data_IF_639189914506
#
_entry.id   IF_639189914506
#
_cell.length_a   1.000
_cell.length_b   1.000
_cell.length_c   1.000
_cell.angle_alpha   90.00
_cell.angle_beta   90.00
_cell.angle_gamma   90.00
#
_symmetry.space_group_name_H-M   'P 1'
#
loop_
_entity.id
_entity.type
_entity.pdbx_description
1 polymer ?
#
# COMPACT_ATOMS: atom_id res chain seq x y z
N UNK A 1 -12.02 -7.82 22.88
CA UNK A 1 -10.66 -7.64 22.27
C UNK A 1 -10.78 -7.12 20.73
N UNK A 2 -10.34 -6.07 20.60
CA UNK A 2 -10.40 -5.22 18.89
C UNK A 2 -9.72 -6.10 18.18
N UNK A 3 -9.89 -6.68 17.36
CA UNK A 3 -9.01 -7.55 16.39
C UNK A 3 -8.03 -6.16 15.23
N UNK A 4 -6.74 -5.99 15.36
CA UNK A 4 -6.08 -5.25 15.08
C UNK A 4 -5.52 -6.19 13.45
N UNK A 5 -5.52 -5.25 12.43
CA UNK A 5 -5.32 -5.32 11.11
C UNK A 5 -4.41 -4.66 10.42
N UNK A 6 -3.86 -4.94 9.23
CA UNK A 6 -3.31 -4.38 8.69
C UNK A 6 -3.63 -3.69 7.66
N UNK A 7 -3.59 -2.64 6.85
CA UNK A 7 -3.89 -1.91 5.76
C UNK A 7 -2.19 -2.26 4.71
N UNK A 8 -2.10 -2.66 3.74
CA UNK A 8 -1.14 -2.93 2.59
C UNK A 8 -1.54 -2.32 1.44
N UNK A 9 -0.88 -1.86 0.51
CA UNK A 9 -1.00 -1.61 -0.99
C UNK A 9 0.02 -2.46 -1.60
N UNK A 10 -0.32 -2.99 -2.99
CA UNK A 10 0.06 -3.73 -3.97
C UNK A 10 0.69 -2.55 -4.56
N UNK A 11 1.75 -3.08 -5.99
CA UNK A 11 2.47 -2.30 -7.14
C UNK A 11 1.39 -1.64 -7.40
N UNK A 12 0.32 -1.75 -7.76
CA UNK A 12 -0.64 -1.87 -8.97
C UNK A 12 -1.82 -0.70 -8.08
N UNK A 13 -0.99 -0.22 -6.55
CA UNK A 13 -1.48 0.68 -6.23
C UNK A 13 -3.26 0.71 -5.49
N UNK A 14 -3.19 -1.10 -5.57
CA UNK A 14 -4.55 -1.31 -4.86
C UNK A 14 -4.16 -1.49 -3.29
N UNK A 15 -5.36 -0.99 -2.58
CA UNK A 15 -5.11 -1.50 -1.01
C UNK A 15 -6.21 -2.37 -0.61
N UNK A 16 -5.82 -3.42 0.05
CA UNK A 16 -6.27 -4.11 1.11
C UNK A 16 -5.87 -3.67 2.25
N UNK A 17 -7.56 -4.49 3.40
CA UNK A 17 -7.24 -4.54 4.86
C UNK A 17 -7.76 -5.83 5.23
N UNK A 18 -6.51 -6.67 5.59
CA UNK A 18 -6.22 -8.20 6.37
C UNK A 18 -5.64 -7.92 7.49
N UNK A 19 -5.47 -9.14 8.13
CA UNK A 19 -4.67 -9.77 9.09
C UNK A 19 -3.50 -10.94 8.66
N UNK A 20 -3.61 -11.01 7.64
CA UNK A 20 -2.01 -11.60 6.75
C UNK A 20 -2.11 -10.76 5.84
N UNK A 21 -0.27 -10.45 5.66
CA UNK A 21 -0.05 -9.71 4.83
C UNK A 21 0.36 -11.05 3.11
N UNK A 22 0.39 -10.48 2.07
CA UNK A 22 0.85 -11.24 0.97
C UNK A 22 1.86 -10.79 0.99
N UNK A 23 3.04 -11.70 0.02
CA UNK A 23 3.87 -11.35 -0.44
C UNK A 23 3.50 -10.30 -1.63
N UNK A 24 4.92 -9.32 -1.67
CA UNK A 24 4.81 -8.45 -2.43
C UNK A 24 4.28 -7.04 -2.28
N UNK A 25 3.49 -7.31 -0.85
CA UNK A 25 2.81 -5.93 -1.02
C UNK A 25 3.48 -5.12 0.36
N UNK A 26 2.61 -3.97 0.40
CA UNK A 26 3.34 -3.09 1.77
C UNK A 26 2.56 -2.50 2.64
N UNK A 27 2.62 -2.86 4.03
CA UNK A 27 2.06 -2.00 4.84
C UNK A 27 1.70 -0.34 4.65
N UNK A 28 0.61 -0.21 4.93
CA UNK A 28 0.90 1.60 5.10
C UNK A 28 0.34 1.97 6.63
N UNK A 29 -0.66 0.75 7.08
CA UNK A 29 -1.11 1.47 8.38
C UNK A 29 -1.24 -0.09 9.33
N UNK A 30 -1.43 0.23 10.12
CA UNK A 30 -2.23 -0.93 11.33
C UNK A 30 -2.80 -0.35 12.79
N UNK A 31 -4.08 -1.44 12.57
CA UNK A 31 -4.79 -0.69 13.69
C UNK A 31 -6.12 -1.37 13.88
N UNK A 32 -6.85 -0.82 14.93
CA UNK A 32 -8.47 -1.68 14.84
C UNK A 32 -9.58 -1.99 14.09
N UNK A 33 -9.31 -3.03 13.63
CA UNK A 33 -10.37 -3.21 11.86
C UNK A 33 -11.00 -2.55 11.75
N UNK A 34 -12.18 -1.49 12.69
CA UNK A 34 -13.52 -0.65 12.26
C UNK A 34 -12.77 0.84 11.89
N UNK A 35 -11.68 1.16 12.80
CA UNK A 35 -11.33 2.42 12.69
C UNK A 35 -10.19 2.61 11.71
N UNK A 36 -9.63 1.48 11.40
CA UNK A 36 -8.59 1.73 10.20
C UNK A 36 -9.25 1.45 9.02
N UNK A 37 -10.41 1.02 9.10
CA UNK A 37 -11.15 0.48 7.49
C UNK A 37 -11.89 2.32 7.39
N UNK A 38 -12.72 2.63 8.19
CA UNK A 38 -13.20 3.88 8.20
C UNK A 38 -12.26 5.18 8.21
N UNK A 39 -11.03 4.79 8.28
CA UNK A 39 -9.82 6.00 7.37
C UNK A 39 -9.38 5.89 6.57
N UNK A 40 -9.39 4.35 5.91
CA UNK A 40 -8.94 4.06 4.52
C UNK A 40 -10.03 4.98 3.63
N UNK A 41 -11.47 4.43 4.05
CA UNK A 41 -12.84 4.95 3.13
C UNK A 41 -12.65 6.34 3.22
N UNK A 42 -11.72 7.27 3.54
CA UNK A 42 -12.08 8.46 4.09
C UNK A 42 -11.00 8.77 2.79
N UNK A 43 -9.65 8.40 3.19
CA UNK A 43 -7.99 8.80 2.48
C UNK A 43 -7.98 7.90 1.37
N UNK A 44 -8.42 6.93 0.92
CA UNK A 44 -7.90 6.63 -0.10
C UNK A 44 -9.27 6.42 -1.58
N UNK A 45 -8.11 6.92 -2.67
CA UNK A 45 -9.64 6.64 -4.08
C UNK A 45 -10.06 5.76 -4.31
N UNK A 46 -11.79 5.92 -4.05
CA UNK A 46 -12.08 4.80 -5.06
C UNK A 46 -12.07 4.77 -6.30
N UNK A 47 -11.87 3.57 -6.93
CA UNK A 47 -11.96 3.14 -8.22
C UNK A 47 -13.39 3.17 -8.79
N UNK A 48 -13.79 3.31 -10.09
CA UNK A 48 -14.53 3.44 -11.14
C UNK A 48 -15.40 2.03 -10.99
N UNK A 49 -15.10 0.73 -10.29
CA UNK A 49 -16.10 -0.34 -9.40
C UNK A 49 -16.83 -0.09 -8.39
N UNK A 50 -16.28 1.07 -8.08
CA UNK A 50 -16.74 1.49 -6.52
C UNK A 50 -16.67 0.83 -5.59
N UNK A 51 -15.63 -0.12 -5.80
CA UNK A 51 -15.66 -1.40 -4.44
C UNK A 51 -13.94 -1.32 -4.46
N UNK A 52 -12.76 -1.30 -5.67
CA UNK A 52 -11.37 -1.60 -4.92
C UNK A 52 -10.97 0.20 -4.51
N UNK A 53 -10.07 0.03 -3.45
CA UNK A 53 -9.61 1.40 -2.79
C UNK A 53 -8.40 1.28 -3.45
N UNK A 54 -8.43 2.66 -4.01
CA UNK A 54 -6.46 2.98 -5.04
C UNK A 54 -5.57 4.26 -3.84
N UNK A 55 -4.51 4.03 -3.65
CA UNK A 55 -3.46 4.89 -2.94
C UNK A 55 -3.38 5.61 -4.43
N UNK A 56 -4.13 7.19 -4.04
CA UNK A 56 -4.20 7.84 -5.06
C UNK A 56 -2.65 8.56 -5.73
N UNK A 57 -2.52 8.41 -7.26
CA UNK A 57 -1.59 9.04 -8.07
C UNK A 57 -0.43 7.83 -8.07
N UNK A 58 -0.92 6.31 -7.51
CA UNK A 58 -0.52 5.03 -8.02
C UNK A 58 -0.53 4.68 -9.16
N UNK A 59 -1.61 4.57 -9.80
CA UNK A 59 -2.61 4.00 -10.64
C UNK A 59 -2.21 4.73 -12.17
N UNK A 60 -1.49 6.32 -12.09
CA UNK A 60 -1.29 7.19 -12.58
C UNK A 60 0.46 7.91 -12.96
N UNK A 61 1.05 6.68 -12.04
CA UNK A 61 2.39 6.50 -12.26
C UNK A 61 2.83 5.46 -13.39
N UNK A 62 3.60 6.68 -14.31
CA UNK A 62 4.53 5.82 -15.49
C UNK A 62 5.58 5.06 -15.29
N UNK A 63 6.42 5.54 -13.82
CA UNK A 63 7.16 4.78 -13.63
C UNK A 63 7.58 5.13 -11.88
N UNK A 64 8.41 3.79 -11.61
CA UNK A 64 8.34 3.43 -10.15
C UNK A 64 8.53 3.94 -9.30
N UNK A 65 9.44 4.95 -9.57
CA UNK A 65 9.75 6.03 -8.79
C UNK A 65 8.50 6.99 -8.52
N UNK A 66 7.85 7.18 -9.56
CA UNK A 66 6.36 8.16 -9.46
C UNK A 66 5.87 7.44 -8.58
N UNK A 67 5.48 6.33 -8.84
CA UNK A 67 4.97 5.39 -7.60
C UNK A 67 5.09 5.06 -6.43
N UNK A 68 6.34 5.09 -6.19
CA UNK A 68 7.04 5.10 -4.91
C UNK A 68 6.76 6.43 -4.07
N UNK A 69 6.81 7.93 -5.16
CA UNK A 69 6.81 9.14 -4.36
C UNK A 69 5.09 9.40 -4.03
N UNK A 70 4.21 8.68 -4.82
CA UNK A 70 3.04 8.68 -4.53
C UNK A 70 2.65 7.83 -3.19
N UNK A 71 2.98 6.68 -3.52
CA UNK A 71 2.76 6.24 -1.63
C UNK A 71 3.05 6.52 -0.76
N UNK A 72 4.84 7.12 -0.70
CA UNK A 72 5.15 8.37 0.38
C UNK A 72 4.14 9.84 0.86
N UNK A 73 3.85 10.26 -0.47
CA UNK A 73 3.07 11.26 0.04
C UNK A 73 1.82 11.30 0.22
N UNK A 74 1.01 10.09 -0.23
CA UNK A 74 -0.48 9.88 0.14
C UNK A 74 -0.28 9.11 2.03
N UNK A 75 0.93 8.06 2.44
CA UNK A 75 0.82 8.08 3.99
C UNK A 75 0.85 9.21 4.77
N UNK A 76 2.31 10.00 4.05
CA UNK A 76 2.64 11.55 4.63
C UNK A 76 1.13 12.44 5.15
N UNK A 77 0.52 12.65 3.92
CA UNK A 77 -0.68 12.98 4.07
C UNK A 77 -1.93 12.39 5.21
N UNK A 78 -2.11 11.18 5.05
CA UNK A 78 -3.00 10.25 5.90
C UNK A 78 -2.47 10.33 7.14
N UNK A 79 -1.21 10.35 7.50
CA UNK A 79 -0.70 10.39 9.25
C UNK A 79 -0.98 11.79 9.68
N UNK A 80 -1.40 12.78 8.85
CA UNK A 80 -1.16 14.10 9.28
C UNK A 80 -2.83 14.35 9.84
N UNK A 81 -3.88 13.16 9.59
CA UNK A 81 -5.36 13.40 9.69
C UNK A 81 -5.91 12.42 10.44
N UNK A 82 -4.80 11.31 10.73
CA UNK A 82 -5.22 10.07 11.19
C UNK A 82 -5.69 10.02 12.73
N UNK A 83 -6.63 8.78 13.01
CA UNK A 83 -6.85 8.65 14.56
C UNK A 83 -5.55 8.34 15.13
N UNK A 84 -5.88 8.44 16.66
CA UNK A 84 -4.65 7.96 17.54
C UNK A 84 -4.71 6.49 17.72
N UNK A 85 -5.82 5.53 17.46
CA UNK A 85 -6.01 4.44 17.41
C UNK A 85 -5.22 3.70 15.97
N UNK A 86 -4.67 4.59 14.96
CA UNK A 86 -4.22 4.34 13.33
C UNK A 86 -2.95 4.22 13.87
N UNK A 87 -1.95 3.34 13.65
CA UNK A 87 -0.46 3.65 13.17
C UNK A 87 0.16 3.76 12.11
N UNK A 88 0.38 4.54 11.57
CA UNK A 88 0.50 5.08 9.82
C UNK A 88 2.49 4.87 10.20
N UNK A 89 2.86 4.00 9.09
CA UNK A 89 4.43 3.96 8.63
C UNK A 89 4.93 5.17 8.72
N UNK A 90 6.24 5.29 9.15
CA UNK A 90 6.89 7.04 8.78
C UNK A 90 7.64 6.44 7.02
N UNK A 91 7.09 7.68 6.88
CA UNK A 91 7.16 7.99 4.92
C UNK A 91 8.67 7.73 4.63
N UNK A 92 9.35 8.03 5.87
CA UNK A 92 11.12 7.61 5.37
C UNK A 92 11.09 6.23 5.38
N UNK A 93 10.60 5.69 6.14
CA UNK A 93 11.02 4.14 6.14
C UNK A 93 10.34 3.70 5.32
N UNK A 94 9.31 3.73 4.94
CA UNK A 94 8.09 3.45 3.90
C UNK A 94 9.14 3.53 2.44
N UNK A 95 9.80 4.56 2.12
CA UNK A 95 10.42 4.53 0.74
C UNK A 95 11.29 3.84 0.61
N UNK A 96 12.65 3.71 1.75
CA UNK A 96 13.54 2.98 1.92
C UNK A 96 13.17 1.85 1.66
N UNK A 97 12.08 1.02 2.00
CA UNK A 97 11.53 -0.25 1.99
C UNK A 97 11.55 -0.66 0.93
N UNK A 98 10.61 0.76 0.19
CA UNK A 98 10.05 0.60 -1.76
C UNK A 98 11.21 0.68 -2.41
N UNK A 99 12.05 1.29 -2.25
CA UNK A 99 13.86 1.40 -3.05
C UNK A 99 14.63 0.33 -3.15
N UNK A 100 14.43 0.03 -1.79
CA UNK A 100 15.04 -1.61 -1.41
C UNK A 100 14.63 -2.93 -2.48
N UNK A 101 13.37 -2.72 -2.49
CA UNK A 101 12.64 -3.97 -3.08
C UNK A 101 12.75 -3.72 -4.80
N UNK A 102 12.81 -2.26 -5.41
CA UNK A 102 13.21 -2.21 -6.71
C UNK A 102 14.34 -2.57 -6.91
N UNK A 103 15.52 -2.10 -6.06
CA UNK A 103 17.09 -2.69 -6.36
C UNK A 103 17.32 -4.11 -6.75
N UNK A 104 16.39 -5.05 -6.70
CA UNK A 104 15.98 -6.17 -6.87
C UNK A 104 15.49 -6.37 -8.71
N UNK A 105 15.38 -5.53 -9.29
CA UNK A 105 15.08 -5.46 -10.83
C UNK A 105 15.94 -5.47 -11.84
N UNK A 106 16.08 -6.61 -12.29
CA UNK A 106 17.55 -6.30 -13.45
C UNK A 106 16.86 -5.04 -14.50
N UNK A 107 18.69 -4.86 -14.99
CA UNK A 107 18.54 -3.52 -15.79
C UNK A 107 17.48 -3.03 -17.01
N UNK A 108 16.16 -3.85 -17.53
CA UNK A 108 15.41 -4.19 -18.21
C UNK A 108 14.05 -3.22 -17.34
N UNK A 109 13.97 -3.04 -16.30
CA UNK A 109 12.49 -2.29 -15.38
C UNK A 109 11.56 -3.23 -15.57
N UNK A 110 11.57 -4.29 -15.48
CA UNK A 110 10.39 -5.10 -15.73
C UNK A 110 10.21 -5.51 -14.27
N UNK A 111 8.61 -4.60 -13.69
CA UNK A 111 8.81 -5.36 -12.27
C UNK A 111 8.10 -6.57 -12.40
N UNK A 112 8.55 -7.44 -11.56
CA UNK A 112 8.55 -8.64 -12.05
C UNK A 112 6.90 -8.83 -11.34
N UNK A 113 5.68 -9.63 -12.68
CA UNK A 113 4.44 -9.82 -12.49
C UNK A 113 4.57 -10.91 -11.09
N UNK A 114 3.42 -10.27 -9.91
CA UNK A 114 3.08 -11.22 -9.10
C UNK A 114 2.54 -12.73 -9.11
N UNK A 115 1.96 -13.07 -10.81
CA UNK A 115 1.85 -14.34 -11.12
C UNK A 115 2.67 -15.32 -10.97
N UNK A 116 4.44 -15.14 -10.81
CA UNK A 116 5.38 -15.93 -10.17
C UNK A 116 4.90 -16.96 -9.55
N UNK A 117 3.74 -16.85 -8.55
CA UNK A 117 3.68 -17.54 -7.36
C UNK A 117 2.39 -18.46 -7.07
N UNK A 118 2.01 -19.23 -8.43
CA UNK A 118 1.12 -20.11 -8.09
C UNK A 118 1.34 -20.81 -9.64
N UNK A 119 2.72 -21.83 -9.73
CA UNK A 119 1.84 -23.15 -10.03
C UNK A 119 3.25 -23.85 -9.89
N UNK A 120 3.10 -25.25 -9.00
CA UNK A 120 3.37 -26.49 -9.00
C UNK A 120 2.89 -26.92 -8.44
N UNK A 121 1.96 -27.86 -9.00
CA UNK A 121 0.62 -29.03 -8.79
C UNK A 121 1.78 -30.24 -9.10
#
# INVERSE_FOLDING_TARGET
MKKHVSAYCFASGEIQVGSRIPGGAVVLVTGPRTELKREIDVVARLSYDNRTQLVPGVPESRSVESAINAVVAFVKWAKSRSCPACQWRDPVELEQQLRGKVGITDDDGHIADPEAFETEA
#
